data_IF_379755146764
#
_entry.id   IF_379755146764
#
_cell.length_a   1.000
_cell.length_b   1.000
_cell.length_c   1.000
_cell.angle_alpha   90.00
_cell.angle_beta   90.00
_cell.angle_gamma   90.00
#
_symmetry.space_group_name_H-M   'P 1'
#
loop_
_entity.id
_entity.type
_entity.pdbx_description
1 polymer ?
#
# COMPACT_ATOMS: atom_id res chain seq x y z
N UNK A 1 -32.14 17.73 -22.00
CA UNK A 1 -31.14 16.71 -20.77
C UNK A 1 -30.99 15.64 -21.01
N UNK A 2 -29.42 14.77 -21.46
CA UNK A 2 -29.45 13.64 -21.83
C UNK A 2 -28.55 13.12 -20.47
N UNK A 3 -29.48 12.15 -20.16
CA UNK A 3 -28.73 11.14 -19.60
C UNK A 3 -27.78 10.88 -18.43
N UNK A 4 -27.86 10.62 -17.67
CA UNK A 4 -26.66 10.59 -16.65
C UNK A 4 -26.34 8.80 -16.40
N UNK A 5 -24.97 8.63 -16.84
CA UNK A 5 -24.21 7.52 -17.26
C UNK A 5 -24.49 6.62 -15.49
N UNK A 6 -25.07 5.54 -15.20
CA UNK A 6 -25.01 5.08 -13.98
C UNK A 6 -23.86 4.84 -13.01
N UNK A 7 -23.68 5.44 -12.31
CA UNK A 7 -22.88 5.48 -11.34
C UNK A 7 -22.87 3.72 -11.31
N UNK A 8 -21.22 3.12 -11.35
CA UNK A 8 -21.50 1.85 -11.55
C UNK A 8 -21.32 1.46 -9.84
N UNK A 9 -22.27 0.36 -9.20
CA UNK A 9 -22.15 0.19 -8.06
C UNK A 9 -21.47 -0.13 -7.24
N UNK A 10 -21.18 -0.17 -6.66
CA UNK A 10 -19.81 -0.39 -5.38
C UNK A 10 -20.27 -1.52 -4.25
N UNK A 11 -20.79 -2.33 -5.23
CA UNK A 11 -21.18 -3.58 -4.55
C UNK A 11 -19.83 -4.50 -3.22
N UNK A 12 -19.67 -4.77 -2.45
CA UNK A 12 -18.69 -5.34 -1.32
C UNK A 12 -17.76 -5.87 -2.20
N UNK A 13 -16.69 -4.86 -2.56
CA UNK A 13 -15.60 -5.40 -3.31
C UNK A 13 -14.19 -6.04 -2.04
N UNK A 14 -14.33 -7.30 -2.20
CA UNK A 14 -13.15 -7.51 -1.48
C UNK A 14 -11.98 -7.09 -2.49
N UNK A 15 -11.10 -6.87 -1.18
CA UNK A 15 -9.43 -5.98 -1.54
C UNK A 15 -8.99 -7.47 -2.80
N UNK A 16 -9.25 -6.68 -3.99
CA UNK A 16 -8.23 -7.60 -5.24
C UNK A 16 -8.46 -6.70 -6.16
N UNK A 17 -7.76 -7.00 -7.41
CA UNK A 17 -8.03 -6.23 -8.45
C UNK A 17 -9.49 -7.12 -9.81
N UNK A 18 -9.78 -6.16 -10.10
CA UNK A 18 -11.06 -6.67 -11.33
C UNK A 18 -10.18 -6.86 -12.17
N UNK A 19 -11.05 -7.82 -13.33
CA UNK A 19 -10.23 -7.58 -15.00
C UNK A 19 -11.19 -6.07 -15.61
N UNK A 20 -10.50 -5.32 -15.30
CA UNK A 20 -10.77 -3.92 -16.10
C UNK A 20 -10.58 -3.84 -17.57
N UNK A 21 -10.88 -3.33 -18.42
CA UNK A 21 -9.78 -2.91 -19.57
C UNK A 21 -9.84 -1.16 -19.50
N UNK A 22 -9.81 -0.28 -18.51
CA UNK A 22 -10.11 1.03 -18.40
C UNK A 22 -8.15 0.90 -17.79
N UNK A 23 -7.37 1.59 -18.60
CA UNK A 23 -5.92 1.84 -18.13
C UNK A 23 -5.67 3.20 -17.69
N UNK A 24 -5.03 3.05 -16.93
CA UNK A 24 -4.10 3.76 -15.66
C UNK A 24 -2.72 4.13 -15.62
N UNK A 25 -1.89 5.32 -16.08
CA UNK A 25 -0.91 5.14 -16.08
C UNK A 25 -0.25 6.49 -14.66
N UNK A 26 0.17 5.52 -13.75
CA UNK A 26 1.05 6.04 -12.34
C UNK A 26 2.42 6.34 -12.67
N UNK A 27 2.81 7.30 -11.95
CA UNK A 27 4.08 7.57 -11.58
C UNK A 27 4.42 7.88 -10.07
N UNK A 28 4.81 6.58 -9.73
CA UNK A 28 5.04 5.99 -7.85
C UNK A 28 6.37 7.10 -7.85
N UNK A 29 6.65 8.22 -7.18
CA UNK A 29 6.91 8.71 -6.86
C UNK A 29 7.48 9.07 -4.98
N UNK A 30 8.88 7.92 -4.51
CA UNK A 30 9.25 7.56 -3.34
C UNK A 30 10.06 8.88 -2.78
N UNK A 31 9.07 9.07 -1.81
CA UNK A 31 9.52 10.95 -0.63
C UNK A 31 9.76 10.61 0.40
N UNK A 32 10.52 8.86 0.85
CA UNK A 32 10.82 8.48 2.12
C UNK A 32 13.00 8.64 1.27
N UNK A 33 13.20 8.27 2.73
CA UNK A 33 14.10 7.77 3.13
C UNK A 33 14.30 6.35 2.87
N UNK A 34 13.56 5.27 2.48
CA UNK A 34 13.15 3.67 2.76
C UNK A 34 13.15 3.36 1.43
N UNK A 35 13.62 2.30 0.53
CA UNK A 35 13.62 1.78 0.05
C UNK A 35 11.94 1.15 -0.26
N UNK A 36 11.77 1.95 -1.26
CA UNK A 36 10.04 1.36 -1.30
C UNK A 36 9.57 0.25 -2.64
N UNK A 37 8.75 -0.54 -1.82
CA UNK A 37 8.29 -1.79 -2.38
C UNK A 37 6.94 -1.90 -2.74
N UNK A 38 6.41 -1.44 -4.18
CA UNK A 38 4.79 -1.20 -4.83
C UNK A 38 4.75 -3.13 -4.81
N UNK A 39 3.78 -2.99 -4.08
CA UNK A 39 2.61 -4.32 -4.44
C UNK A 39 0.91 -4.33 -4.79
N UNK A 40 1.45 -5.05 -6.21
CA UNK A 40 -0.27 -4.97 -6.91
C UNK A 40 -0.68 -6.05 -6.60
N UNK A 41 -1.46 -5.93 -5.97
CA UNK A 41 -2.98 -7.25 -5.26
C UNK A 41 -3.77 -7.50 -6.48
N UNK A 42 -2.90 -8.48 -6.98
CA UNK A 42 -3.86 -9.71 -8.48
C UNK A 42 -5.29 -10.03 -8.24
N UNK A 43 -5.81 -10.65 -9.08
CA UNK A 43 -7.32 -10.72 -9.47
C UNK A 43 -7.45 -11.74 -8.09
N UNK A 44 -6.78 -12.90 -7.61
CA UNK A 44 -6.72 -13.58 -6.39
C UNK A 44 -6.65 -12.66 -4.67
N UNK A 45 -6.55 -11.28 -5.24
CA UNK A 45 -5.73 -10.76 -4.14
C UNK A 45 -4.45 -11.25 -3.68
N UNK A 46 -3.56 -11.60 -4.16
CA UNK A 46 -2.51 -11.75 -3.70
C UNK A 46 -1.43 -10.69 -4.11
N UNK A 47 -0.55 -10.17 -2.92
CA UNK A 47 0.24 -9.28 -3.50
C UNK A 47 1.48 -10.00 -4.14
N UNK A 48 1.36 -9.32 -5.30
CA UNK A 48 2.70 -9.43 -6.77
C UNK A 48 2.99 -8.14 -6.60
N UNK A 49 4.96 -8.40 -5.68
CA UNK A 49 5.58 -7.14 -5.67
C UNK A 49 6.41 -6.94 -7.30
N UNK A 50 6.45 -5.42 -7.24
CA UNK A 50 7.08 -4.96 -8.48
C UNK A 50 8.45 -4.23 -8.43
N UNK A 51 9.44 -3.40 -8.99
CA UNK A 51 10.74 -3.42 -8.66
C UNK A 51 10.77 -2.12 -7.65
N UNK A 52 12.00 -2.43 -6.95
CA UNK A 52 12.18 -1.37 -5.51
C UNK A 52 12.14 -0.21 -6.13
N UNK A 53 12.10 0.81 -5.33
CA UNK A 53 12.37 2.47 -5.98
C UNK A 53 12.86 2.85 -4.54
N UNK A 54 14.43 3.37 -5.43
CA UNK A 54 15.20 4.00 -4.22
C UNK A 54 14.77 5.65 -3.62
N UNK A 55 15.50 5.62 -2.61
CA UNK A 55 14.91 7.12 -1.80
C UNK A 55 15.07 8.22 -2.97
N UNK A 56 13.84 9.00 -3.37
CA UNK A 56 13.90 10.37 -4.02
C UNK A 56 13.68 9.86 -5.52
N UNK A 57 13.69 8.48 -6.03
CA UNK A 57 13.29 7.95 -7.43
C UNK A 57 11.91 7.66 -7.72
N UNK A 58 11.21 7.52 -8.60
CA UNK A 58 9.79 7.33 -9.06
C UNK A 58 9.98 6.22 -10.43
N UNK A 59 8.98 5.12 -10.18
CA UNK A 59 9.15 4.44 -11.14
C UNK A 59 6.97 4.40 -12.18
N UNK A 60 7.50 4.62 -13.43
CA UNK A 60 6.39 4.57 -14.26
C UNK A 60 5.78 3.25 -14.51
N UNK A 61 4.29 2.99 -13.81
CA UNK A 61 3.33 2.33 -13.93
C UNK A 61 2.45 1.96 -14.58
N UNK A 62 2.06 1.32 -15.99
CA UNK A 62 0.68 0.61 -16.72
C UNK A 62 -0.26 0.05 -15.81
N UNK A 63 -0.95 0.55 -15.51
CA UNK A 63 -2.06 -0.54 -14.59
C UNK A 63 -3.33 0.25 -15.16
N UNK A 64 -4.27 -0.70 -14.46
CA UNK A 64 -5.93 -0.57 -14.85
C UNK A 64 -6.81 0.23 -13.76
N UNK A 65 -7.51 0.72 -14.00
CA UNK A 65 -8.56 1.38 -13.08
C UNK A 65 -9.07 0.54 -12.05
N UNK A 66 -8.99 0.69 -10.50
CA UNK A 66 -9.32 0.28 -9.50
C UNK A 66 -8.30 -0.75 -9.06
N UNK A 67 -7.17 -0.98 -9.80
CA UNK A 67 -6.33 -2.69 -9.27
C UNK A 67 -5.46 -1.70 -7.81
N UNK A 68 -5.70 -2.32 -7.23
CA UNK A 68 -5.17 -1.86 -5.70
C UNK A 68 -4.15 -2.22 -5.60
N UNK A 69 -2.94 -1.04 -4.92
CA UNK A 69 -1.81 -1.03 -4.61
C UNK A 69 -1.37 -0.71 -3.15
N UNK A 70 -0.42 -1.55 -2.94
CA UNK A 70 0.33 -1.23 -1.51
C UNK A 70 1.88 -0.67 -1.87
N UNK A 71 2.08 -0.18 -0.27
CA UNK A 71 3.48 0.24 -0.09
C UNK A 71 4.20 -0.07 1.04
N UNK A 72 5.11 -0.56 0.30
CA UNK A 72 6.23 -1.55 2.35
C UNK A 72 7.87 -0.88 1.78
N UNK A 73 8.25 -0.65 2.95
CA UNK A 73 9.74 -1.11 3.30
C UNK A 73 10.21 -2.04 2.84
N UNK A 74 10.90 -2.22 1.35
CA UNK A 74 11.36 -3.39 0.86
C UNK A 74 12.40 -4.33 1.65
N UNK A 75 12.94 -3.98 2.84
CA UNK A 75 13.85 -3.95 3.82
C UNK A 75 13.48 -5.13 4.87
N UNK A 76 12.34 -3.81 5.48
CA UNK A 76 11.92 -4.43 6.96
C UNK A 76 10.30 -5.00 6.99
N UNK A 77 9.53 -4.68 5.58
CA UNK A 77 8.38 -5.24 5.64
C UNK A 77 7.03 -3.87 6.13
N UNK A 78 8.23 -2.44 6.54
CA UNK A 78 7.19 -1.41 7.44
C UNK A 78 6.05 -1.29 5.87
N UNK A 79 5.15 -0.47 6.23
CA UNK A 79 4.25 0.16 6.19
C UNK A 79 4.50 1.52 5.48
N UNK A 80 3.96 1.80 4.04
CA UNK A 80 4.08 3.01 3.41
C UNK A 80 2.74 3.05 2.63
N UNK A 81 2.53 4.78 3.06
CA UNK A 81 1.00 5.50 2.36
C UNK A 81 1.50 5.99 1.09
N UNK A 82 0.31 5.42 -0.15
CA UNK A 82 0.28 6.13 -1.24
C UNK A 82 -0.55 7.51 -1.10
N UNK A 83 -0.20 8.47 -1.27
CA UNK A 83 -0.84 9.75 -1.04
C UNK A 83 -1.97 9.73 0.10
N UNK A 84 -1.16 9.60 1.13
CA UNK A 84 -1.62 9.50 2.89
C UNK A 84 -2.71 8.81 2.80
N UNK A 85 -2.78 6.98 1.93
CA UNK A 85 -3.75 5.95 2.11
C UNK A 85 -3.01 4.90 1.80
N UNK A 86 -3.47 3.82 2.81
CA UNK A 86 -2.24 2.51 2.83
C UNK A 86 -3.01 2.05 1.55
N UNK A 87 -4.19 2.26 0.84
CA UNK A 87 -4.37 1.34 -0.31
C UNK A 87 -4.66 2.59 -1.76
N UNK A 88 -3.49 2.33 -2.34
CA UNK A 88 -4.19 3.11 -3.79
C UNK A 88 -4.97 2.53 -5.00
N UNK A 89 -5.84 3.06 -5.27
CA UNK A 89 -6.78 2.70 -6.40
C UNK A 89 -6.66 4.13 -7.56
N UNK A 90 -5.98 3.15 -8.43
CA UNK A 90 -5.76 3.95 -9.77
C UNK A 90 -6.94 4.41 -10.20
N UNK A 91 -6.93 5.97 -10.79
CA UNK A 91 -8.64 6.17 -11.93
C UNK A 91 -8.09 6.09 -13.46
N UNK A 92 -9.13 7.00 -14.07
CA UNK A 92 -8.81 6.46 -15.52
C UNK A 92 -7.54 7.22 -15.89
N UNK A 93 -6.82 6.72 -16.80
CA UNK A 93 -5.32 7.41 -17.25
C UNK A 93 -6.14 8.22 -18.38
N UNK A 94 -5.29 9.51 -18.90
CA UNK A 94 -5.65 10.40 -19.84
C UNK A 94 -4.21 9.96 -20.88
N UNK A 95 -4.79 9.74 -21.94
CA UNK A 95 -3.67 10.17 -23.41
C UNK A 95 -3.56 11.22 -23.88
N UNK A 96 -2.30 11.94 -23.74
CA UNK A 96 -2.05 13.62 -24.09
C UNK A 96 -2.60 13.67 -25.91
N UNK A 97 -2.62 14.21 -26.32
CA UNK A 97 -2.71 15.05 -28.03
C UNK A 97 -1.14 14.55 -28.87
N UNK A 98 -0.69 14.00 -27.94
CA UNK A 98 0.54 13.76 -28.95
C UNK A 98 0.69 12.18 -28.41
N UNK A 99 -0.86 11.38 -28.30
CA UNK A 99 -0.29 9.81 -28.50
C UNK A 99 0.10 9.15 -27.36
N UNK A 100 0.46 9.94 -26.14
CA UNK A 100 1.58 9.40 -25.06
C UNK A 100 0.71 9.06 -23.80
N UNK A 101 0.81 8.53 -22.49
CA UNK A 101 -0.04 8.34 -21.58
C UNK A 101 0.35 9.31 -20.81
N UNK A 102 -0.11 10.21 -20.18
CA UNK A 102 -0.02 10.96 -19.31
C UNK A 102 0.09 10.26 -17.87
N UNK A 103 1.15 10.37 -17.07
CA UNK A 103 1.25 9.83 -16.03
C UNK A 103 1.02 10.53 -14.77
N UNK A 104 0.06 10.39 -13.99
CA UNK A 104 -0.01 10.90 -12.80
C UNK A 104 0.90 10.71 -11.61
N UNK A 105 0.95 11.46 -11.14
CA UNK A 105 2.33 11.62 -9.39
C UNK A 105 1.87 10.93 -8.10
N UNK A 106 1.92 9.55 -7.68
CA UNK A 106 1.27 9.36 -6.25
C UNK A 106 2.94 9.28 -5.94
N UNK A 107 2.72 10.28 -4.52
CA UNK A 107 3.49 10.14 -3.63
C UNK A 107 3.60 9.11 -2.31
N UNK A 108 4.50 7.85 -2.53
CA UNK A 108 4.65 7.47 -1.42
C UNK A 108 5.31 8.44 -0.46
N UNK A 109 4.73 7.84 0.96
CA UNK A 109 5.45 8.59 2.24
C UNK A 109 4.99 7.50 3.37
N UNK A 110 6.11 8.33 4.28
CA UNK A 110 6.03 8.08 6.09
C UNK A 110 4.76 7.61 5.85
N UNK A 111 4.27 7.05 6.86
CA UNK A 111 3.03 7.30 8.07
C UNK A 111 3.50 7.71 9.35
N UNK A 112 2.49 8.66 10.18
CA UNK A 112 2.63 8.98 11.37
C UNK A 112 2.73 7.81 11.92
N UNK A 113 4.04 7.07 12.03
CA UNK A 113 4.14 6.13 13.38
C UNK A 113 3.82 6.56 14.68
N UNK A 114 3.17 5.44 15.50
CA UNK A 114 3.00 5.79 17.45
C UNK A 114 4.90 5.64 17.36
N UNK A 115 4.79 6.49 18.47
CA UNK A 115 6.61 6.37 18.81
C UNK A 115 6.78 5.05 19.28
N UNK A 116 6.32 3.98 19.93
CA UNK A 116 6.02 2.77 19.87
C UNK A 116 6.48 2.13 18.78
N UNK A 117 5.59 2.21 17.76
CA UNK A 117 6.18 1.56 16.43
C UNK A 117 7.41 1.71 15.78
N UNK A 118 7.80 3.40 15.89
CA UNK A 118 9.14 4.03 15.64
C UNK A 118 10.07 3.33 16.90
N UNK A 119 9.90 3.09 17.63
CA UNK A 119 11.09 2.91 18.79
C UNK A 119 11.38 1.04 18.11
N UNK A 120 10.79 0.75 18.19
CA UNK A 120 10.33 -0.90 17.36
C UNK A 120 11.58 -0.92 16.27
N UNK A 121 10.84 -0.46 14.88
CA UNK A 121 11.63 -0.18 14.26
C UNK A 121 12.99 0.07 14.03
N UNK A 122 13.63 1.19 14.55
CA UNK A 122 14.93 1.57 15.00
C UNK A 122 15.75 0.78 15.94
N UNK A 123 14.99 -0.13 16.73
CA UNK A 123 15.46 -1.30 17.60
C UNK A 123 15.99 -2.21 16.75
N UNK A 124 14.56 -2.54 16.09
CA UNK A 124 15.25 -3.58 15.10
C UNK A 124 16.03 -3.65 14.12
N UNK A 125 16.65 -2.23 13.83
CA UNK A 125 17.69 -1.70 13.01
C UNK A 125 19.35 -2.13 13.30
N UNK A 126 18.86 -2.23 14.93
CA UNK A 126 20.46 -1.90 15.43
C UNK A 126 20.94 -3.50 16.86
N UNK A 127 20.03 -3.72 16.98
CA UNK A 127 19.78 -5.08 17.27
C UNK A 127 19.39 -6.51 16.42
N UNK A 128 20.42 -7.31 16.82
CA UNK A 128 20.24 -8.62 16.10
C UNK A 128 18.90 -9.29 17.08
N UNK A 129 17.95 -10.39 16.16
CA UNK A 129 16.82 -10.66 17.07
C UNK A 129 17.11 -11.58 17.78
N UNK A 130 18.42 -12.28 17.62
CA UNK A 130 18.88 -13.57 19.00
C UNK A 130 18.77 -12.40 19.43
N UNK A 131 19.21 -11.36 20.06
CA UNK A 131 19.58 -10.52 21.19
C UNK A 131 18.06 -9.62 21.67
N UNK A 132 17.60 -9.81 21.37
CA UNK A 132 15.79 -9.01 21.89
C UNK A 132 15.41 -9.33 23.08
N UNK A 133 15.48 -11.17 23.54
CA UNK A 133 15.27 -11.12 24.58
C UNK A 133 16.44 -11.07 25.56
N UNK A 134 17.38 -10.44 25.66
CA UNK A 134 18.34 -10.04 26.40
C UNK A 134 18.46 -8.29 26.70
N UNK A 135 17.97 -7.58 26.22
CA UNK A 135 17.40 -6.14 26.36
C UNK A 135 16.93 -6.42 27.71
N UNK A 136 17.46 -5.38 28.55
CA UNK A 136 16.65 -4.96 29.75
C UNK A 136 15.23 -4.19 29.65
N UNK A 137 14.29 -4.60 29.07
CA UNK A 137 12.93 -4.20 29.00
C UNK A 137 11.92 -4.66 29.44
N UNK A 138 10.65 -4.62 29.77
CA UNK A 138 9.77 -5.13 29.59
C UNK A 138 9.82 -6.94 28.65
N UNK A 139 9.13 -7.95 29.29
CA UNK A 139 9.05 -9.09 28.03
C UNK A 139 7.80 -8.92 27.07
N UNK A 140 6.86 -7.55 27.00
CA UNK A 140 5.82 -7.81 26.72
C UNK A 140 6.69 -6.72 25.45
N UNK A 141 7.67 -5.96 25.66
CA UNK A 141 8.09 -4.90 24.61
C UNK A 141 9.21 -5.75 23.81
N UNK A 142 9.95 -6.77 24.30
CA UNK A 142 10.67 -7.62 23.80
C UNK A 142 9.98 -8.39 22.76
N UNK A 143 8.58 -9.36 23.26
CA UNK A 143 7.49 -9.75 22.09
C UNK A 143 6.88 -8.87 20.97
N UNK A 144 6.73 -7.75 21.50
CA UNK A 144 6.64 -7.07 20.38
C UNK A 144 7.69 -6.44 19.58
N UNK A 145 8.88 -6.24 19.77
CA UNK A 145 10.40 -6.31 18.78
C UNK A 145 10.31 -7.82 17.94
N UNK A 146 10.32 -8.77 18.59
CA UNK A 146 10.20 -10.22 17.98
C UNK A 146 8.86 -10.27 16.52
N UNK A 147 7.89 -9.33 16.89
CA UNK A 147 6.94 -9.39 15.76
C UNK A 147 6.77 -8.35 14.87
N UNK A 148 7.59 -8.74 13.69
CA UNK A 148 7.86 -8.53 12.05
C UNK A 148 6.42 -8.08 11.44
N UNK A 149 6.30 -7.19 10.54
CA UNK A 149 5.40 -6.52 9.91
C UNK A 149 4.85 -7.84 8.89
N UNK A 150 3.43 -8.13 9.05
CA UNK A 150 2.88 -9.31 8.91
C UNK A 150 1.76 -8.93 8.00
N UNK A 151 1.97 -9.11 6.08
CA UNK A 151 1.28 -8.18 5.41
C UNK A 151 -0.42 -9.27 4.78
N UNK A 152 0.04 -10.46 4.97
CA UNK A 152 -1.38 -11.13 4.99
C UNK A 152 -2.26 -11.06 6.32
N UNK A 153 -1.46 -10.79 7.43
CA UNK A 153 -2.30 -10.51 8.68
C UNK A 153 -3.28 -8.77 8.48
N UNK A 154 -2.65 -8.14 7.39
CA UNK A 154 -3.07 -6.56 7.57
C UNK A 154 -3.61 -6.92 6.07
N UNK A 155 -3.89 -7.85 4.79
CA UNK A 155 -4.84 -7.55 4.14
C UNK A 155 -5.88 -8.25 4.95
N UNK A 156 -5.74 -9.18 5.66
CA UNK A 156 -7.01 -10.03 6.23
C UNK A 156 -7.82 -8.91 6.99
N UNK A 157 -7.29 -8.10 7.69
CA UNK A 157 -7.84 -7.09 8.32
C UNK A 157 -8.05 -5.77 7.53
N UNK A 158 -8.01 -5.56 6.66
CA UNK A 158 -8.58 -4.53 5.58
C UNK A 158 -9.43 -5.50 4.87
N UNK A 159 -9.73 -6.37 4.38
CA UNK A 159 -10.60 -6.96 3.73
C UNK A 159 -11.73 -6.83 4.46
N UNK A 160 -11.65 -7.29 6.15
CA UNK A 160 -12.88 -6.93 7.09
C UNK A 160 -13.44 -5.68 7.13
N UNK A 161 -12.32 -4.84 7.40
CA UNK A 161 -13.30 -3.48 7.62
C UNK A 161 -13.51 -2.88 6.08
N UNK A 162 -13.52 -3.24 4.86
CA UNK A 162 -14.07 -3.07 3.63
C UNK A 162 -15.15 -3.46 3.08
N UNK A 163 -15.55 -4.81 4.79
CA UNK A 163 -16.85 -5.60 4.43
C UNK A 163 -17.76 -5.06 5.40
N UNK A 164 -17.40 -4.18 6.70
CA UNK A 164 -18.56 -3.47 7.59
C UNK A 164 -18.74 -2.11 7.31
N UNK A 165 -18.22 -1.39 6.85
CA UNK A 165 -18.68 0.10 5.99
C UNK A 165 -19.93 0.01 5.45
N UNK A 166 -20.31 -1.35 4.69
CA UNK A 166 -21.18 -1.72 3.60
C UNK A 166 -22.50 -1.88 4.07
N UNK A 167 -22.53 -2.20 5.86
CA UNK A 167 -23.93 -2.69 6.62
C UNK A 167 -24.30 -2.15 7.47
N UNK A 168 -24.10 -0.56 7.09
CA UNK A 168 -24.71 0.33 8.23
C UNK A 168 -25.61 1.50 7.61
N UNK A 169 -25.89 1.25 6.24
CA UNK A 169 -27.52 1.62 5.71
C UNK A 169 -28.40 1.00 5.13
N UNK A 170 -28.70 0.66 6.24
CA UNK A 170 -30.35 0.12 6.35
C UNK A 170 -31.50 0.76 7.07
#
# INVERSE_FOLDING_TARGET
MPENPRVGSHEGRELRSARSRARSFALLCNYTQRLARPLWLDFQGVPVPYADIPSQRALSINTYVGHPWLFRDATTGDRLLANRRDVFLPELGNIGENGRPQYVPIKITLPVYTLVERCLQVTRQLVPKEDFEQLPIPRSLQQELARVPDLQRELAELRRSSAQEDGSEH
#
